data_IF_973096009308
#
_entry.id   IF_973096009308
#
_cell.length_a   1.000
_cell.length_b   1.000
_cell.length_c   1.000
_cell.angle_alpha   90.00
_cell.angle_beta   90.00
_cell.angle_gamma   90.00
#
_symmetry.space_group_name_H-M   'P 1'
#
loop_
_entity.id
_entity.type
_entity.pdbx_description
1 polymer ?
#
# COMPACT_ATOMS: atom_id res chain seq x y z
N UNK A 1 -20.12 -1.73 21.40
CA UNK A 1 -20.45 -2.93 20.41
C UNK A 1 -18.94 -2.62 19.98
N UNK A 2 -17.72 -2.96 20.24
CA UNK A 2 -16.05 -2.85 20.01
C UNK A 2 -16.24 -2.95 18.16
N UNK A 3 -16.47 -2.44 17.05
CA UNK A 3 -16.37 -2.20 15.87
C UNK A 3 -15.06 -2.90 15.72
N UNK A 4 -15.26 -3.90 15.24
CA UNK A 4 -14.40 -5.20 14.72
C UNK A 4 -13.24 -4.39 13.48
N UNK A 5 -12.02 -4.15 13.96
CA UNK A 5 -10.87 -3.34 13.13
C UNK A 5 -10.97 -4.62 11.20
N UNK A 6 -11.37 -3.85 10.34
CA UNK A 6 -10.99 -4.49 9.13
C UNK A 6 -9.67 -5.46 9.07
N UNK A 7 -8.67 -4.66 9.22
CA UNK A 7 -7.24 -5.15 8.65
C UNK A 7 -6.54 -5.12 10.51
N UNK A 8 -5.65 -6.23 11.03
CA UNK A 8 -5.21 -6.34 11.88
C UNK A 8 -3.97 -7.35 11.96
N UNK A 9 -3.20 -6.88 11.80
CA UNK A 9 -1.45 -6.93 11.52
C UNK A 9 -1.03 -7.46 12.88
N UNK A 10 -0.05 -8.20 13.36
CA UNK A 10 0.50 -8.30 15.30
C UNK A 10 1.43 -9.11 14.51
N UNK A 11 2.93 -8.57 14.47
CA UNK A 11 4.46 -9.05 14.16
C UNK A 11 4.64 -9.59 13.08
N UNK A 12 3.87 -8.90 11.99
CA UNK A 12 4.45 -10.02 10.65
C UNK A 12 5.85 -9.39 10.67
N UNK A 13 6.17 -10.63 10.02
CA UNK A 13 8.01 -10.57 9.16
C UNK A 13 7.49 -11.54 8.10
N UNK A 14 8.42 -11.08 6.93
CA UNK A 14 8.72 -11.93 5.77
C UNK A 14 9.42 -12.37 5.63
N UNK A 15 10.49 -13.24 5.50
CA UNK A 15 11.55 -13.98 4.66
C UNK A 15 11.97 -14.51 3.75
N UNK A 16 12.96 -14.41 2.83
CA UNK A 16 12.59 -15.37 1.82
C UNK A 16 14.45 -15.96 1.84
N UNK A 17 14.16 -17.39 1.61
CA UNK A 17 15.38 -17.93 1.54
C UNK A 17 15.63 -18.13 -0.01
N UNK A 18 17.08 -17.30 -0.24
CA UNK A 18 17.74 -18.17 -1.04
C UNK A 18 19.09 -19.01 -0.81
N UNK A 19 19.36 -19.24 -1.70
CA UNK A 19 20.91 -20.48 -1.83
C UNK A 19 21.75 -20.24 -0.45
N UNK A 20 22.13 -18.72 -0.21
CA UNK A 20 23.52 -18.45 0.64
C UNK A 20 23.04 -17.74 1.23
N UNK A 21 21.31 -16.83 1.78
CA UNK A 21 21.03 -15.88 2.46
C UNK A 21 19.51 -15.59 2.45
N UNK A 22 19.58 -14.91 3.75
CA UNK A 22 17.90 -15.00 3.97
C UNK A 22 17.38 -13.19 3.53
N UNK A 23 16.59 -12.50 3.02
CA UNK A 23 16.78 -11.68 2.75
C UNK A 23 15.45 -11.42 3.66
N UNK A 24 15.49 -10.19 4.73
CA UNK A 24 14.57 -9.82 5.40
C UNK A 24 13.83 -8.79 4.82
N UNK A 25 12.78 -8.71 4.08
CA UNK A 25 11.76 -8.15 3.68
C UNK A 25 11.13 -7.37 4.39
N UNK A 26 10.23 -7.80 5.24
CA UNK A 26 9.41 -7.21 6.44
C UNK A 26 10.21 -8.08 7.97
N UNK A 27 10.11 -6.74 8.78
CA UNK A 27 10.70 -6.97 9.84
C UNK A 27 9.78 -6.66 11.26
N UNK A 28 8.66 -7.70 11.83
CA UNK A 28 8.04 -7.32 12.43
C UNK A 28 6.86 -5.90 12.71
N UNK A 29 6.27 -5.84 11.80
CA UNK A 29 5.02 -4.42 11.64
C UNK A 29 4.00 -5.12 12.31
N UNK A 30 3.49 -4.37 12.98
CA UNK A 30 1.68 -4.22 13.74
C UNK A 30 1.74 -3.01 13.23
N UNK A 31 -0.10 -3.29 12.69
CA UNK A 31 -0.76 -1.62 12.52
C UNK A 31 -2.78 -2.59 12.71
N UNK A 32 -3.39 -1.35 12.74
CA UNK A 32 -4.74 -2.07 12.87
C UNK A 32 -5.59 -0.79 12.06
N UNK A 33 -6.01 -1.26 10.88
CA UNK A 33 -6.38 -0.47 10.47
C UNK A 33 -8.34 -0.63 10.36
N UNK A 34 -9.23 0.62 10.56
CA UNK A 34 -11.04 0.70 10.59
C UNK A 34 -11.32 0.41 9.23
N UNK A 35 -12.45 0.29 9.38
CA UNK A 35 -13.48 0.12 8.08
C UNK A 35 -13.75 1.88 7.78
N UNK A 36 -13.68 2.01 6.58
CA UNK A 36 -13.67 2.99 6.23
C UNK A 36 -12.39 4.08 6.46
N UNK A 37 -11.51 3.84 6.89
CA UNK A 37 -9.81 4.41 7.07
C UNK A 37 -9.15 3.81 6.13
N UNK A 38 -8.24 4.59 5.36
CA UNK A 38 -6.68 4.86 4.28
C UNK A 38 -5.50 4.96 5.35
N UNK A 39 -5.30 3.76 5.17
CA UNK A 39 -3.55 3.66 5.63
C UNK A 39 -3.08 4.06 4.57
N UNK A 40 -1.78 4.97 4.15
CA UNK A 40 -0.87 4.78 3.63
C UNK A 40 0.34 4.37 3.99
N UNK A 41 1.03 3.50 2.96
CA UNK A 41 2.54 3.23 3.13
C UNK A 41 3.73 3.78 2.57
N UNK A 42 4.36 4.54 3.10
CA UNK A 42 5.42 5.19 1.97
C UNK A 42 6.72 4.87 2.39
N UNK A 43 7.87 5.31 1.57
CA UNK A 43 8.93 4.16 1.77
C UNK A 43 9.40 4.44 0.32
N UNK A 44 10.78 4.11 0.44
CA UNK A 44 11.67 4.18 -0.98
C UNK A 44 11.40 3.27 -1.86
N UNK A 45 11.84 2.69 -2.71
CA UNK A 45 11.68 1.26 -3.60
C UNK A 45 12.49 0.06 -2.96
N UNK A 46 12.17 -0.67 -2.82
CA UNK A 46 12.89 -1.64 -1.98
C UNK A 46 12.59 -1.94 -0.30
N UNK A 47 11.75 -0.95 0.24
CA UNK A 47 11.75 -0.85 1.75
C UNK A 47 10.68 -2.46 2.00
N UNK A 48 9.91 -2.79 1.67
CA UNK A 48 8.94 -4.04 1.87
C UNK A 48 7.76 -3.65 1.66
N UNK A 49 7.57 -2.49 1.10
CA UNK A 49 5.84 -2.05 1.01
C UNK A 49 4.96 -3.36 0.02
N UNK A 50 5.24 -3.66 -0.96
CA UNK A 50 4.73 -4.56 -1.64
C UNK A 50 4.69 -5.54 -1.19
N UNK A 51 6.07 -6.28 -0.34
CA UNK A 51 5.87 -7.36 -0.03
C UNK A 51 4.96 -7.64 1.24
N UNK A 52 4.85 -6.50 1.81
CA UNK A 52 4.21 -6.50 2.99
C UNK A 52 2.05 -6.79 2.51
N UNK A 53 2.19 -5.50 1.16
CA UNK A 53 0.77 -6.10 0.62
C UNK A 53 0.08 -7.61 0.38
N UNK A 54 1.01 -8.43 -0.42
CA UNK A 54 1.43 -9.53 -1.05
C UNK A 54 1.09 -10.58 0.49
N UNK A 55 1.93 -10.10 1.09
CA UNK A 55 1.80 -10.91 2.53
C UNK A 55 0.40 -11.19 3.10
N UNK A 56 -0.42 -9.93 3.09
CA UNK A 56 -1.29 -9.85 3.67
C UNK A 56 -2.38 -10.93 2.71
N UNK A 57 -2.51 -11.24 1.57
CA UNK A 57 -2.91 -11.97 0.55
C UNK A 57 -2.38 -13.23 0.76
N UNK A 58 -1.18 -13.66 1.30
CA UNK A 58 -0.43 -15.06 0.81
C UNK A 58 0.05 -14.79 -0.67
N UNK A 59 0.28 -13.99 -1.42
CA UNK A 59 0.56 -13.75 -2.59
C UNK A 59 1.72 -14.10 -2.79
N UNK A 60 2.90 -14.67 -1.71
CA UNK A 60 4.08 -14.52 -2.33
C UNK A 60 4.27 -15.92 -2.78
N UNK A 61 5.99 -16.09 -3.31
CA UNK A 61 6.04 -17.50 -3.64
C UNK A 61 6.57 -18.20 -2.47
N UNK A 62 6.64 -19.74 -2.94
CA UNK A 62 6.85 -20.70 -1.77
C UNK A 62 8.07 -20.68 -1.05
N UNK A 63 9.02 -20.19 -1.38
CA UNK A 63 10.28 -19.97 -0.98
C UNK A 63 10.55 -18.62 0.23
N UNK A 64 9.49 -18.05 0.54
CA UNK A 64 9.42 -17.27 1.79
C UNK A 64 8.74 -17.65 2.97
N UNK A 65 9.26 -17.54 4.09
CA UNK A 65 8.66 -17.78 5.54
C UNK A 65 7.85 -16.38 6.12
N UNK A 66 6.10 -16.72 6.35
CA UNK A 66 5.14 -15.61 6.66
C UNK A 66 5.56 -16.15 7.97
N UNK A 67 5.44 -14.86 9.00
CA UNK A 67 5.68 -15.39 10.45
C UNK A 67 4.70 -13.57 11.01
N UNK A 68 3.92 -13.75 11.93
CA UNK A 68 2.92 -13.02 12.90
C UNK A 68 1.64 -13.71 12.60
N UNK A 69 1.20 -12.36 12.69
CA UNK A 69 -0.83 -12.73 12.95
C UNK A 69 -1.50 -11.86 12.13
N UNK A 70 -2.58 -11.91 10.86
CA UNK A 70 -2.97 -11.02 9.97
C UNK A 70 -4.46 -11.75 9.91
N UNK A 71 -5.32 -10.70 10.56
CA UNK A 71 -6.73 -10.80 10.69
C UNK A 71 -7.33 -9.64 9.47
N UNK A 72 -8.42 -10.19 8.30
CA UNK A 72 -8.73 -9.71 7.25
C UNK A 72 -10.11 -9.51 7.76
N UNK A 73 -11.20 -8.70 8.07
CA UNK A 73 -12.43 -8.98 7.96
C UNK A 73 -13.23 -9.78 9.05
N UNK A 74 -12.33 -9.50 10.44
CA UNK A 74 -12.55 -11.07 11.17
C UNK A 74 -11.79 -12.05 11.26
N UNK A 75 -11.21 -12.59 9.60
CA UNK A 75 -10.35 -13.94 9.59
C UNK A 75 -9.43 -13.69 9.34
N UNK A 76 -8.74 -15.14 10.22
CA UNK A 76 -7.59 -15.08 10.24
C UNK A 76 -6.44 -15.65 8.80
N UNK A 77 -5.83 -15.04 8.58
CA UNK A 77 -5.32 -15.13 6.78
C UNK A 77 -3.73 -15.91 7.01
N UNK A 78 -3.16 -16.20 8.16
CA UNK A 78 -2.22 -16.62 8.16
C UNK A 78 -2.14 -18.25 8.25
N UNK A 79 -3.32 -18.49 9.15
CA UNK A 79 -3.87 -19.99 9.06
C UNK A 79 -4.66 -20.30 8.40
N UNK A 80 -5.11 -19.37 7.57
CA UNK A 80 -6.43 -20.53 6.84
C UNK A 80 -5.56 -20.97 5.72
N UNK A 81 -6.78 -22.03 5.31
CA UNK A 81 -6.47 -23.10 4.11
C UNK A 81 -6.66 -22.43 3.14
N UNK A 82 -6.17 -22.68 2.14
CA UNK A 82 -6.02 -21.75 0.64
C UNK A 82 -7.28 -21.76 -0.05
N UNK A 83 -7.94 -22.71 -0.29
CA UNK A 83 -9.51 -23.07 -0.37
C UNK A 83 -10.48 -21.86 0.16
N UNK A 84 -9.77 -21.34 1.27
CA UNK A 84 -10.84 -20.49 2.11
C UNK A 84 -9.86 -19.03 1.50
N UNK A 85 -8.65 -18.82 1.43
CA UNK A 85 -8.52 -17.51 1.00
C UNK A 85 -8.70 -17.49 -0.67
N UNK A 86 -8.77 -18.33 -1.50
CA UNK A 86 -9.13 -18.35 -2.86
C UNK A 86 -10.97 -17.40 -2.78
N UNK A 87 -11.77 -18.13 -1.52
CA UNK A 87 -13.17 -17.73 -1.54
C UNK A 87 -12.93 -15.66 -1.28
N UNK A 88 -11.94 -15.85 -0.30
CA UNK A 88 -11.65 -14.89 0.54
C UNK A 88 -11.09 -13.52 -0.61
N UNK A 89 -10.13 -13.50 -1.34
CA UNK A 89 -9.61 -13.14 -2.58
C UNK A 89 -10.22 -12.77 -3.64
N UNK A 90 -10.54 -11.16 -4.06
CA UNK A 90 -11.37 -11.12 -5.07
C UNK A 90 -12.84 -10.46 -4.74
N UNK A 91 -13.47 -11.13 -3.21
CA UNK A 91 -14.42 -10.89 -2.34
C UNK A 91 -14.55 -10.24 -1.71
N UNK A 92 -13.89 -10.75 -0.25
CA UNK A 92 -13.78 -9.32 0.59
C UNK A 92 -12.34 -8.78 0.64
N UNK A 93 -11.37 -8.94 0.17
CA UNK A 93 -10.26 -8.24 -0.23
C UNK A 93 -9.68 -8.54 -1.16
N UNK A 94 -9.68 -7.27 -1.81
CA UNK A 94 -9.29 -7.14 -3.28
C UNK A 94 -7.82 -6.32 -3.67
N UNK A 95 -7.33 -6.68 -4.76
CA UNK A 95 -6.02 -5.45 -4.67
C UNK A 95 -5.98 -4.95 -5.93
N UNK A 96 -4.98 -3.63 -5.69
CA UNK A 96 -4.57 -2.95 -7.40
C UNK A 96 -3.55 -3.56 -7.34
N UNK A 97 -2.91 -3.86 -8.50
CA UNK A 97 -1.22 -4.04 -8.68
C UNK A 97 -0.91 -3.10 -9.44
N UNK A 98 0.28 -2.82 -9.10
CA UNK A 98 1.52 -1.76 -9.62
C UNK A 98 1.06 -1.52 -11.29
N UNK A 99 1.03 -2.64 -12.09
CA UNK A 99 1.18 -2.82 -13.49
C UNK A 99 -0.52 -3.01 -14.11
N UNK A 100 -1.03 -2.08 -14.58
CA UNK A 100 -2.52 -2.72 -15.35
C UNK A 100 -1.92 -3.65 -16.26
N UNK A 101 -1.26 -3.64 -17.11
CA UNK A 101 -0.45 -4.69 -18.31
C UNK A 101 -0.24 -6.12 -18.19
N UNK A 102 0.16 -6.31 -16.62
CA UNK A 102 0.25 -7.68 -16.05
C UNK A 102 -1.13 -8.06 -15.39
N UNK A 103 -2.09 -6.89 -15.06
CA UNK A 103 -3.12 -7.46 -14.24
C UNK A 103 -4.31 -7.53 -15.07
N UNK A 104 -4.30 -7.32 -16.46
CA UNK A 104 -5.44 -7.78 -16.95
C UNK A 104 -4.68 -8.40 -18.57
N UNK A 105 -5.57 -9.67 -18.21
CA UNK A 105 -5.38 -10.38 -19.10
C UNK A 105 -5.57 -10.03 -21.10
N UNK A 106 -4.28 -9.95 -22.00
CA UNK A 106 -4.51 -9.30 -22.41
C UNK A 106 -5.37 -10.44 -23.92
N UNK A 107 -6.11 -11.52 -23.82
CA UNK A 107 -6.51 -12.31 -24.85
C UNK A 107 -8.08 -12.29 -24.42
N UNK A 108 -8.59 -11.73 -23.31
CA UNK A 108 -10.04 -11.36 -23.07
C UNK A 108 -9.91 -9.94 -22.71
N UNK A 109 -11.37 -9.59 -23.51
CA UNK A 109 -11.85 -8.33 -23.34
C UNK A 109 -12.10 -7.79 -21.97
N UNK A 110 -12.14 -6.64 -21.51
CA UNK A 110 -12.05 -6.01 -20.28
C UNK A 110 -13.42 -6.33 -19.78
N UNK A 111 -14.63 -6.11 -20.69
CA UNK A 111 -16.44 -6.37 -19.61
C UNK A 111 -16.17 -8.08 -19.59
N UNK A 112 -15.64 -8.55 -20.49
CA UNK A 112 -15.64 -10.40 -19.74
C UNK A 112 -14.49 -10.87 -18.59
N UNK A 113 -13.40 -9.93 -18.57
CA UNK A 113 -12.72 -10.36 -16.83
C UNK A 113 -13.73 -9.62 -16.04
N UNK A 114 -14.38 -8.48 -15.76
CA UNK A 114 -15.03 -8.25 -14.78
C UNK A 114 -16.32 -9.18 -14.60
N UNK A 115 -16.98 -9.76 -15.92
CA UNK A 115 -18.08 -10.33 -15.81
C UNK A 115 -17.92 -11.81 -15.17
N UNK A 116 -16.47 -12.71 -15.59
CA UNK A 116 -16.03 -13.34 -15.00
C UNK A 116 -15.38 -14.10 -13.80
N UNK A 117 -15.20 -12.59 -13.10
CA UNK A 117 -15.01 -12.25 -11.49
C UNK A 117 -16.36 -12.44 -10.70
N UNK A 118 -16.79 -11.78 -11.39
CA UNK A 118 -18.39 -11.80 -10.81
C UNK A 118 -19.59 -13.07 -10.71
N UNK A 119 -19.31 -13.41 -11.84
CA UNK A 119 -19.55 -15.10 -11.70
C UNK A 119 -18.79 -15.86 -10.60
N UNK A 120 -17.27 -16.06 -10.96
CA UNK A 120 -16.68 -16.75 -10.40
C UNK A 120 -17.58 -16.39 -8.33
N UNK A 121 -17.34 -15.15 -8.42
CA UNK A 121 -17.78 -14.94 -6.75
C UNK A 121 -19.48 -15.40 -6.55
N UNK A 122 -20.02 -15.82 -7.36
CA UNK A 122 -21.83 -16.18 -6.77
C UNK A 122 -22.40 -14.67 -6.93
N UNK A 123 -21.58 -13.70 -8.18
CA UNK A 123 -22.78 -12.45 -8.08
C UNK A 123 -24.26 -12.61 -8.62
N UNK A 124 -24.40 -13.62 -9.01
CA UNK A 124 -25.65 -13.70 -9.92
C UNK A 124 -25.65 -14.44 -11.25
N UNK A 125 -26.55 -14.60 -11.93
CA UNK A 125 -26.15 -14.70 -13.58
C UNK A 125 -25.17 -14.06 -14.43
N UNK A 126 -24.50 -14.77 -15.17
CA UNK A 126 -23.92 -14.20 -16.35
C UNK A 126 -24.42 -12.86 -17.08
N UNK A 127 -26.12 -13.16 -17.04
CA UNK A 127 -26.39 -12.02 -17.60
C UNK A 127 -26.27 -10.47 -16.44
N UNK A 128 -26.48 -11.20 -15.26
CA UNK A 128 -26.70 -10.01 -14.32
C UNK A 128 -25.22 -9.54 -14.35
N UNK A 129 -24.24 -10.39 -14.10
CA UNK A 129 -22.75 -10.18 -14.18
C UNK A 129 -22.60 -9.01 -15.22
N UNK A 130 -22.67 -9.39 -16.71
CA UNK A 130 -22.19 -8.07 -17.36
C UNK A 130 -23.13 -7.42 -17.45
N UNK A 131 -24.52 -7.27 -17.03
CA UNK A 131 -24.81 -5.66 -16.45
C UNK A 131 -24.19 -5.29 -15.47
N UNK A 132 -23.91 -5.48 -14.62
CA UNK A 132 -22.81 -4.88 -13.29
C UNK A 132 -21.63 -4.69 -13.74
N UNK A 133 -20.90 -5.76 -14.76
CA UNK A 133 -19.59 -5.37 -15.21
C UNK A 133 -19.83 -4.06 -16.08
N UNK A 134 -20.75 -3.70 -16.98
CA UNK A 134 -20.53 -2.00 -17.70
C UNK A 134 -20.93 -1.38 -16.68
N UNK A 135 -21.63 -0.99 -15.77
CA UNK A 135 -22.32 -0.43 -14.95
C UNK A 135 -21.30 -0.11 -13.77
N UNK A 136 -19.97 -1.05 -13.02
CA UNK A 136 -18.71 -0.47 -13.05
C UNK A 136 -17.68 0.38 -13.93
N UNK A 137 -18.05 -0.60 -14.95
CA UNK A 137 -17.02 0.43 -16.58
C UNK A 137 -17.43 2.23 -16.53
N UNK A 138 -18.75 2.27 -16.12
CA UNK A 138 -18.83 3.42 -16.05
C UNK A 138 -19.07 4.38 -14.78
N UNK A 139 -18.93 3.37 -13.67
CA UNK A 139 -18.79 4.41 -12.57
C UNK A 139 -17.11 4.46 -12.45
N UNK A 140 -15.88 3.89 -12.84
CA UNK A 140 -14.75 4.47 -12.79
C UNK A 140 -15.05 5.18 -14.11
N UNK A 141 -15.69 5.70 -15.00
CA UNK A 141 -15.16 7.30 -15.59
C UNK A 141 -14.98 6.61 -16.77
N UNK A 142 -15.09 5.54 -17.25
CA UNK A 142 -14.76 5.15 -18.49
C UNK A 142 -15.25 5.65 -19.70
N UNK A 143 -15.09 5.81 -20.60
CA UNK A 143 -15.47 6.88 -22.13
C UNK A 143 -15.67 5.83 -22.76
N UNK A 144 -16.91 5.72 -23.12
CA UNK A 144 -17.89 5.06 -24.06
C UNK A 144 -18.22 3.76 -23.40
N UNK A 145 -17.87 3.94 -22.10
CA UNK A 145 -18.47 2.25 -21.41
C UNK A 145 -18.62 0.95 -22.13
N UNK A 146 -20.12 1.01 -22.82
CA UNK A 146 -20.39 0.15 -23.23
C UNK A 146 -19.90 -0.24 -24.88
N UNK A 147 -18.62 0.63 -25.80
CA UNK A 147 -17.69 0.21 -26.75
C UNK A 147 -16.84 -0.39 -25.98
N UNK A 148 -16.33 0.32 -24.80
CA UNK A 148 -15.02 0.07 -24.08
C UNK A 148 -15.19 -1.45 -23.73
N UNK A 149 -16.56 -1.70 -23.32
CA UNK A 149 -16.74 -3.13 -22.76
C UNK A 149 -16.18 -4.39 -23.47
N UNK A 150 -16.04 -4.13 -24.94
CA UNK A 150 -15.57 -5.28 -25.59
C UNK A 150 -14.49 -5.15 -26.38
N UNK A 151 -13.72 -3.94 -25.81
CA UNK A 151 -11.94 -3.42 -26.23
C UNK A 151 -11.26 -4.47 -25.26
N UNK A 152 -10.11 -4.51 -26.29
CA UNK A 152 -9.47 -5.69 -25.38
C UNK A 152 -8.42 -4.54 -24.44
N UNK A 153 -7.31 -4.83 -23.37
CA UNK A 153 -6.61 -3.93 -22.80
C UNK A 153 -5.80 -3.28 -23.48
N UNK A 154 -5.14 -3.93 -24.74
CA UNK A 154 -4.25 -3.15 -25.68
C UNK A 154 -4.86 -2.17 -26.50
N UNK A 155 -5.72 -2.17 -26.57
CA UNK A 155 -6.66 -1.14 -27.27
C UNK A 155 -6.94 0.26 -26.34
N UNK A 156 -6.43 0.29 -25.37
CA UNK A 156 -7.08 1.26 -23.98
C UNK A 156 -6.04 2.06 -23.73
N UNK A 157 -6.06 3.07 -23.59
CA UNK A 157 -4.72 4.08 -22.69
C UNK A 157 -4.52 3.42 -21.41
N UNK A 158 -3.54 4.10 -20.95
CA UNK A 158 -2.97 3.91 -19.79
C UNK A 158 -4.12 3.78 -18.99
N UNK A 159 -4.64 5.29 -18.47
CA UNK A 159 -5.62 5.47 -17.94
C UNK A 159 -6.51 4.92 -17.86
N UNK A 160 -7.20 4.59 -19.09
CA UNK A 160 -8.82 4.07 -19.04
C UNK A 160 -8.11 2.18 -18.45
N UNK A 161 -6.96 1.39 -18.73
CA UNK A 161 -6.91 0.39 -18.18
C UNK A 161 -6.44 0.38 -17.07
N UNK A 162 -5.90 1.55 -16.23
CA UNK A 162 -5.78 1.77 -14.59
C UNK A 162 -7.32 1.50 -14.41
N UNK A 163 -8.29 2.63 -14.61
CA UNK A 163 -9.63 2.69 -14.62
C UNK A 163 -10.32 0.93 -14.66
N UNK A 164 -10.11 0.61 -15.75
CA UNK A 164 -10.51 -0.65 -15.95
C UNK A 164 -9.81 -1.81 -14.40
N UNK A 165 -8.64 -1.55 -14.01
CA UNK A 165 -8.05 -2.77 -12.96
C UNK A 165 -8.93 -2.06 -12.08
N UNK A 166 -8.82 -1.09 -11.17
CA UNK A 166 -9.86 -0.54 -10.13
C UNK A 166 -11.31 -1.04 -10.30
N UNK A 167 -11.94 -1.04 -11.57
CA UNK A 167 -13.61 -1.50 -11.79
C UNK A 167 -13.72 -3.07 -11.50
N UNK A 168 -12.34 -3.66 -12.34
CA UNK A 168 -12.59 -5.54 -11.91
C UNK A 168 -12.18 -5.63 -10.10
N UNK A 169 -11.24 -5.04 -9.68
CA UNK A 169 -10.67 -4.98 -8.53
C UNK A 169 -12.10 -5.23 -7.41
N UNK A 170 -12.75 -3.93 -7.67
CA UNK A 170 -13.85 -3.17 -6.74
C UNK A 170 -15.37 -4.04 -7.56
N UNK A 171 -15.22 -4.68 -7.85
CA UNK A 171 -16.54 -5.23 -8.76
C UNK A 171 -17.54 -6.14 -7.82
N UNK A 172 -16.97 -6.65 -6.93
CA UNK A 172 -17.36 -7.46 -5.82
C UNK A 172 -17.72 -6.89 -4.32
N UNK A 173 -17.34 -5.65 -4.32
CA UNK A 173 -18.09 -4.49 -3.62
C UNK A 173 -16.86 -5.31 -1.65
N UNK A 174 -15.51 -5.30 -2.09
CA UNK A 174 -14.96 -5.97 -1.09
C UNK A 174 -14.42 -5.26 0.19
N UNK A 175 -14.02 -5.59 1.50
CA UNK A 175 -14.36 -4.90 2.83
C UNK A 175 -12.73 -4.30 3.36
N UNK A 176 -11.87 -4.36 2.35
CA UNK A 176 -10.87 -4.50 2.13
C UNK A 176 -9.70 -4.45 1.36
N UNK A 177 -9.10 -3.07 0.47
CA UNK A 177 -8.62 -3.01 -0.67
C UNK A 177 -7.29 -2.61 -0.65
N UNK A 178 -6.32 -3.33 -1.30
CA UNK A 178 -4.59 -3.51 -0.89
C UNK A 178 -4.21 -3.02 -2.33
N UNK A 179 -3.91 -1.59 -2.23
CA UNK A 179 -3.53 -0.57 -3.52
C UNK A 179 -1.78 -0.44 -3.76
N UNK A 180 -1.45 -1.08 -4.56
CA UNK A 180 0.33 -1.14 -4.54
C UNK A 180 0.55 -0.33 -5.70
N UNK A 181 1.12 1.16 -5.29
CA UNK A 181 1.23 1.68 -6.69
C UNK A 181 0.52 2.54 -7.54
N UNK A 182 -0.95 2.81 -7.16
CA UNK A 182 -1.60 2.40 -8.48
C UNK A 182 -1.67 3.43 -9.34
N UNK A 183 -0.86 4.45 -9.27
CA UNK A 183 -0.92 5.49 -10.24
C UNK A 183 0.76 5.51 -10.79
N UNK A 184 1.56 4.38 -10.09
CA UNK A 184 2.95 4.64 -11.31
C UNK A 184 3.01 4.67 -12.59
N UNK A 185 3.57 5.34 -13.45
CA UNK A 185 4.05 5.30 -14.90
C UNK A 185 2.52 6.07 -15.28
N UNK A 186 1.56 6.81 -14.70
CA UNK A 186 0.53 7.70 -15.15
C UNK A 186 1.37 9.66 -15.16
N UNK A 187 1.09 10.14 -15.93
CA UNK A 187 0.97 11.43 -16.41
C UNK A 187 -0.15 11.91 -15.02
N UNK A 188 0.58 13.35 -14.68
CA UNK A 188 0.40 14.01 -13.14
C UNK A 188 -1.08 14.28 -13.31
N UNK A 189 -1.82 14.71 -14.18
CA UNK A 189 -3.27 14.85 -14.50
C UNK A 189 -4.48 13.65 -14.64
N UNK A 190 -3.96 12.48 -14.89
CA UNK A 190 -4.68 11.17 -15.01
C UNK A 190 -3.91 10.47 -13.41
N UNK A 191 -2.99 10.77 -12.63
CA UNK A 191 -2.52 10.41 -11.72
C UNK A 191 -3.83 10.91 -10.31
N UNK A 192 -3.80 12.37 -10.19
CA UNK A 192 -5.01 13.20 -9.16
C UNK A 192 -6.17 12.46 -9.60
N UNK A 193 -6.39 12.41 -10.82
CA UNK A 193 -8.09 11.52 -11.64
C UNK A 193 -7.81 10.75 -10.53
N UNK A 194 -7.19 9.59 -10.73
CA UNK A 194 -7.43 8.11 -10.22
C UNK A 194 -7.38 8.28 -8.78
N UNK A 195 -6.83 9.23 -7.71
CA UNK A 195 -6.48 8.84 -6.42
C UNK A 195 -7.82 10.04 -6.01
N UNK A 196 -8.60 10.83 -6.81
CA UNK A 196 -9.90 11.02 -6.45
C UNK A 196 -11.25 10.22 -6.61
N UNK A 197 -10.98 9.59 -7.77
CA UNK A 197 -11.99 8.42 -7.92
C UNK A 197 -11.81 6.79 -6.16
N UNK A 198 -10.26 6.53 -6.69
CA UNK A 198 -10.06 5.71 -5.39
C UNK A 198 -10.45 6.24 -4.06
N UNK A 199 -10.73 7.80 -4.00
CA UNK A 199 -11.42 8.01 -2.53
C UNK A 199 -12.62 8.13 -2.88
N UNK A 200 -13.22 8.71 -3.81
CA UNK A 200 -14.46 8.38 -3.66
C UNK A 200 -15.27 7.43 -3.50
N UNK A 201 -14.86 6.33 -4.26
CA UNK A 201 -15.17 4.94 -3.95
C UNK A 201 -14.65 4.12 -2.55
N UNK A 202 -14.23 4.11 -2.27
CA UNK A 202 -13.32 3.99 -1.40
C UNK A 202 -14.20 4.70 0.17
N UNK A 203 -14.90 6.04 0.01
CA UNK A 203 -16.30 6.61 1.41
C UNK A 203 -17.58 5.84 0.88
N UNK A 204 -17.74 5.71 -0.58
CA UNK A 204 -18.96 4.96 -0.90
C UNK A 204 -19.02 3.95 -0.49
N UNK A 205 -18.24 2.62 -0.82
CA UNK A 205 -18.06 1.18 -0.29
C UNK A 205 -18.14 1.52 1.11
N UNK A 206 -17.38 2.49 1.83
CA UNK A 206 -17.06 2.47 3.11
C UNK A 206 -16.26 1.32 3.42
N UNK A 207 -15.28 0.81 2.76
CA UNK A 207 -13.94 -0.26 2.64
C UNK A 207 -12.64 0.68 3.30
N UNK A 208 -12.55 -0.31 4.03
CA UNK A 208 -10.99 -0.11 4.48
C UNK A 208 -9.34 -0.17 3.49
N UNK A 209 -8.82 0.73 3.42
CA UNK A 209 -7.61 1.21 2.27
C UNK A 209 -6.39 0.75 2.83
N UNK A 210 -5.38 -0.48 2.38
CA UNK A 210 -3.77 0.22 2.34
C UNK A 210 -3.34 0.33 1.16
N UNK A 211 -3.14 2.13 1.28
CA UNK A 211 -2.81 2.14 -0.03
C UNK A 211 -1.14 2.81 -0.08
N UNK A 212 -0.25 2.13 -1.05
CA UNK A 212 1.20 1.73 -0.96
C UNK A 212 1.56 2.85 -2.22
N UNK A 213 2.15 3.55 -1.83
CA UNK A 213 3.27 4.51 -2.62
C UNK A 213 4.52 5.00 -2.16
N UNK A 214 5.47 5.92 -3.09
CA UNK A 214 6.67 6.17 -2.78
C UNK A 214 6.48 8.02 -3.11
N UNK A 215 5.30 8.53 -3.63
CA UNK A 215 4.93 9.63 -3.65
C UNK A 215 4.35 10.16 -2.62
N UNK A 216 4.50 11.12 -2.08
CA UNK A 216 4.26 11.46 -0.83
C UNK A 216 3.29 12.41 -0.87
N UNK A 217 2.85 13.49 -2.15
CA UNK A 217 1.89 13.89 -2.32
C UNK A 217 0.59 12.88 -2.34
N UNK A 218 0.71 12.04 -3.43
CA UNK A 218 -0.09 10.96 -3.53
C UNK A 218 -0.77 10.45 -1.87
N UNK A 219 0.20 10.38 -1.34
CA UNK A 219 0.12 9.25 0.26
C UNK A 219 -0.88 10.45 0.91
N UNK A 220 -0.27 11.65 0.77
CA UNK A 220 -1.09 12.77 1.69
C UNK A 220 -2.63 13.03 1.55
N UNK A 221 -2.81 12.94 -0.11
CA UNK A 221 -4.02 13.52 -0.20
C UNK A 221 -5.38 12.54 0.01
N UNK A 222 -4.94 10.63 -0.08
CA UNK A 222 -5.41 9.75 -0.13
C UNK A 222 -5.97 8.97 1.21
N UNK A 223 -4.51 9.56 2.40
CA UNK A 223 -4.59 8.64 3.65
C UNK A 223 -5.04 9.37 4.60
N UNK A 224 -5.64 8.81 5.47
CA UNK A 224 -5.86 9.07 7.27
C UNK A 224 -5.04 9.19 8.15
N UNK A 225 -4.35 8.13 8.06
CA UNK A 225 -3.21 8.06 8.82
C UNK A 225 -1.58 7.03 7.79
N UNK A 226 -0.73 7.19 7.69
CA UNK A 226 0.62 7.49 7.22
C UNK A 226 1.34 6.05 8.47
N UNK A 227 2.05 5.38 7.22
CA UNK A 227 3.21 4.56 7.92
C UNK A 227 4.42 4.35 7.53
N UNK A 228 5.46 5.26 7.35
CA UNK A 228 6.92 5.40 6.56
C UNK A 228 7.73 3.92 6.93
N UNK A 229 8.10 3.05 6.00
CA UNK A 229 8.66 1.81 6.29
C UNK A 229 9.83 2.19 4.76
N UNK A 230 10.95 2.00 6.01
CA UNK A 230 12.37 1.61 6.20
C UNK A 230 12.82 0.32 6.14
N UNK A 231 13.52 -0.62 5.39
CA UNK A 231 14.45 -1.80 5.83
C UNK A 231 13.72 -2.82 6.29
N UNK A 232 11.94 -2.80 5.91
CA UNK A 232 11.10 -3.88 6.14
C UNK A 232 10.63 -3.19 7.55
N UNK A 233 10.86 -2.08 7.91
CA UNK A 233 9.90 -1.51 9.35
C UNK A 233 9.43 -0.37 9.24
N UNK A 234 8.26 -0.12 9.99
CA UNK A 234 7.53 0.96 10.40
C UNK A 234 8.34 1.90 10.92
N UNK A 235 9.23 3.21 10.69
CA UNK A 235 10.07 3.88 11.23
C UNK A 235 9.52 4.94 12.19
N UNK A 236 8.21 5.42 11.53
CA UNK A 236 7.32 6.59 11.78
C UNK A 236 5.79 6.29 11.61
N UNK A 237 4.57 6.39 12.34
CA UNK A 237 3.39 5.85 12.16
C UNK A 237 2.63 7.17 12.79
N UNK A 238 1.36 7.50 12.18
CA UNK A 238 0.79 8.33 12.92
C UNK A 238 -0.66 8.58 11.94
N UNK A 239 -0.88 10.40 12.42
CA UNK A 239 -2.18 10.96 11.52
C UNK A 239 -1.28 11.51 10.13
N UNK A 240 -1.81 11.46 9.00
CA UNK A 240 -1.54 11.96 7.60
C UNK A 240 -0.38 13.43 8.25
N UNK A 241 -1.27 14.12 9.36
CA UNK A 241 -1.58 15.39 9.42
C UNK A 241 0.09 15.69 10.43
N UNK A 242 -0.11 14.76 11.26
CA UNK A 242 1.28 14.58 12.50
C UNK A 242 2.25 14.24 11.90
N UNK A 243 2.55 12.97 11.06
CA UNK A 243 3.64 12.77 10.22
C UNK A 243 4.25 13.90 9.64
N UNK A 244 3.73 14.27 8.51
CA UNK A 244 4.18 15.63 7.68
C UNK A 244 4.07 16.95 8.79
N UNK A 245 3.88 17.35 9.84
CA UNK A 245 4.28 18.28 10.41
C UNK A 245 5.05 17.83 11.54
N UNK A 246 5.41 16.68 11.93
CA UNK A 246 6.06 16.77 13.46
C UNK A 246 7.58 15.54 13.39
N UNK A 247 7.48 14.85 11.64
CA UNK A 247 8.73 14.29 11.21
C UNK A 247 9.49 13.78 12.23
N UNK A 248 9.12 12.87 13.34
CA UNK A 248 9.93 12.48 14.00
C UNK A 248 11.30 11.43 14.10
N UNK A 249 11.29 10.94 12.47
CA UNK A 249 12.21 10.34 12.33
C UNK A 249 12.73 11.09 11.02
N UNK A 250 14.38 10.94 11.40
CA UNK A 250 15.27 11.84 9.64
C UNK A 250 15.14 11.18 9.12
N UNK A 251 14.97 10.06 8.39
CA UNK A 251 14.17 9.42 7.31
C UNK A 251 12.94 9.64 6.76
N UNK A 252 11.73 10.20 7.47
CA UNK A 252 10.62 10.76 7.23
C UNK A 252 11.28 12.33 6.60
N UNK A 253 11.51 13.37 7.44
CA UNK A 253 12.10 14.19 6.87
C UNK A 253 12.99 14.18 5.67
N UNK A 254 13.54 13.47 5.88
CA UNK A 254 14.89 13.22 4.31
C UNK A 254 13.77 12.84 3.08
N UNK A 255 12.79 11.92 3.18
CA UNK A 255 11.68 11.63 2.06
C UNK A 255 10.85 12.72 1.89
N UNK A 256 10.29 13.84 2.53
CA UNK A 256 9.53 14.79 2.85
C UNK A 256 10.37 16.23 1.73
N UNK A 257 11.52 15.89 1.80
CA UNK A 257 12.68 16.88 1.59
C UNK A 257 12.86 16.68 0.03
N UNK A 258 12.93 15.52 -0.34
CA UNK A 258 13.35 15.14 -1.28
C UNK A 258 12.29 15.65 -2.36
N UNK A 259 10.85 15.71 -1.93
CA UNK A 259 9.74 15.75 -2.64
C UNK A 259 9.87 16.87 -3.88
N UNK A 260 9.48 17.06 -4.79
CA UNK A 260 9.35 18.19 -5.96
C UNK A 260 8.54 19.14 -5.33
N UNK A 261 7.53 18.99 -4.90
CA UNK A 261 6.43 19.67 -4.28
C UNK A 261 6.58 21.30 -3.92
N UNK A 262 6.41 22.44 -4.32
CA UNK A 262 7.12 23.71 -3.88
C UNK A 262 8.71 24.28 -4.38
N UNK A 263 9.27 23.11 -4.28
CA UNK A 263 10.53 23.50 -5.10
C UNK A 263 10.69 25.05 -6.21
N UNK A 264 11.53 25.78 -5.97
CA UNK A 264 12.03 26.87 -6.94
C UNK A 264 12.72 26.37 -8.11
N UNK A 265 12.41 27.00 -9.38
CA UNK A 265 13.12 26.41 -10.55
C UNK A 265 14.68 26.51 -10.34
N UNK A 266 15.34 25.58 -10.58
CA UNK A 266 16.77 25.88 -10.34
C UNK A 266 17.49 25.80 -8.84
N UNK A 267 16.66 25.50 -8.25
CA UNK A 267 17.07 25.06 -7.06
C UNK A 267 18.04 23.64 -6.83
N UNK A 268 18.86 23.22 -6.15
CA UNK A 268 19.49 22.16 -5.80
C UNK A 268 18.08 21.24 -4.76
N UNK A 269 17.65 19.93 -5.13
CA UNK A 269 17.21 19.09 -4.80
C UNK A 269 17.63 18.44 -3.32
N UNK A 270 17.07 18.45 -2.69
CA UNK A 270 17.29 17.66 -1.38
C UNK A 270 17.43 15.91 -1.84
N UNK A 271 18.65 15.26 -1.45
CA UNK A 271 18.29 14.05 -1.70
C UNK A 271 19.00 13.37 -0.67
N UNK A 272 18.20 12.17 0.05
CA UNK A 272 18.45 11.40 0.98
C UNK A 272 19.95 10.36 1.11
N UNK A 273 21.14 10.93 1.52
CA UNK A 273 22.35 10.63 0.60
C UNK A 273 22.66 8.91 1.29
N UNK A 274 23.57 8.14 0.52
CA UNK A 274 23.82 6.88 0.57
C UNK A 274 22.85 5.92 -0.27
N UNK A 275 23.16 4.93 -0.23
CA UNK A 275 21.71 3.78 -0.68
C UNK A 275 21.23 2.73 0.57
N UNK A 276 20.09 2.62 0.27
CA UNK A 276 19.11 1.77 1.24
C UNK A 276 20.27 0.31 1.58
N UNK A 277 20.05 -0.20 2.41
CA UNK A 277 20.73 -1.11 3.43
C UNK A 277 20.15 -2.32 2.88
N UNK A 278 21.51 -3.18 2.57
CA UNK A 278 21.14 -4.27 1.95
C UNK A 278 20.00 -5.76 3.03
N UNK A 279 18.83 -5.48 2.54
CA UNK A 279 18.17 -6.56 3.14
C UNK A 279 18.56 -8.17 3.87
N UNK A 280 19.74 -8.52 3.00
CA UNK A 280 20.13 -9.91 3.31
C UNK A 280 20.91 -9.53 4.90
N UNK A 281 21.60 -8.17 5.37
CA UNK A 281 22.61 -8.20 6.13
C UNK A 281 22.04 -6.79 6.60
N UNK A 282 20.93 -6.87 7.39
CA UNK A 282 20.51 -5.69 8.14
C UNK A 282 21.42 -4.98 9.22
N UNK A 283 21.91 -3.90 9.71
CA UNK A 283 22.75 -3.33 10.66
C UNK A 283 22.21 -3.89 12.22
N UNK A 284 22.65 -4.27 13.39
CA UNK A 284 21.94 -4.93 14.65
C UNK A 284 20.86 -3.25 14.96
N UNK A 285 21.48 -1.90 14.70
CA UNK A 285 20.68 -0.72 15.12
C UNK A 285 19.91 -0.36 14.51
N UNK A 286 19.57 0.82 14.35
CA UNK A 286 18.61 1.86 13.55
C UNK A 286 19.10 1.32 12.02
N UNK A 287 18.48 0.90 11.18
CA UNK A 287 18.52 0.48 9.57
C UNK A 287 19.20 1.63 9.01
N UNK A 288 18.65 2.83 9.45
CA UNK A 288 18.75 4.01 8.91
C UNK A 288 20.08 4.90 9.31
N UNK A 289 20.72 4.37 10.59
CA UNK A 289 21.96 5.39 10.92
C UNK A 289 22.87 5.65 10.25
N UNK A 290 23.39 4.79 9.00
CA UNK A 290 24.48 5.06 7.93
C UNK A 290 24.42 6.15 7.06
N UNK A 291 22.98 6.38 7.01
CA UNK A 291 22.32 7.23 6.41
C UNK A 291 21.60 8.81 7.07
N UNK A 292 21.68 8.63 8.39
CA UNK A 292 21.34 9.62 9.12
C UNK A 292 22.33 10.66 9.76
N UNK A 293 21.81 12.01 9.43
CA UNK A 293 22.75 13.01 9.53
C UNK A 293 22.84 13.22 11.25
N UNK A 294 21.91 12.89 11.92
CA UNK A 294 21.62 12.97 13.43
C UNK A 294 22.07 11.80 14.12
N UNK A 295 22.21 10.74 13.51
CA UNK A 295 23.13 9.70 14.17
C UNK A 295 24.04 9.56 15.58
N UNK A 296 23.57 8.76 16.53
CA UNK A 296 24.57 8.61 17.68
C UNK A 296 25.07 7.45 17.72
N UNK A 297 26.23 7.04 18.33
CA UNK A 297 26.69 5.50 19.10
C UNK A 297 26.00 4.48 18.38
N UNK A 298 25.10 5.11 19.48
CA UNK A 298 24.02 4.15 20.40
C UNK A 298 22.97 3.80 19.01
N UNK A 299 22.60 4.31 17.99
CA UNK A 299 21.79 3.96 16.94
C UNK A 299 22.71 2.81 16.28
N UNK A 300 23.76 2.10 16.45
CA UNK A 300 23.84 1.25 15.57
C UNK A 300 24.42 0.09 16.76
N UNK A 301 24.13 0.54 17.75
CA UNK A 301 24.21 -1.27 19.13
C UNK A 301 22.67 -1.64 18.95
N UNK A 302 20.90 -1.15 19.49
CA UNK A 302 19.97 -1.88 18.81
C UNK A 302 19.01 -1.03 17.85
N UNK A 303 17.85 -1.62 17.41
CA UNK A 303 16.99 -1.23 16.93
C UNK A 303 15.95 -0.45 17.89
N UNK A 304 16.22 1.05 17.83
CA UNK A 304 14.80 1.79 18.77
C UNK A 304 13.98 1.08 19.00
N UNK A 305 13.29 1.22 20.20
CA UNK A 305 12.32 0.66 20.88
C UNK A 305 11.09 1.60 19.67
N UNK A 306 9.89 1.96 19.89
CA UNK A 306 8.81 3.01 19.06
C UNK A 306 8.54 3.98 20.33
N UNK A 307 8.30 5.13 20.01
CA UNK A 307 8.16 6.26 21.17
C UNK A 307 7.32 6.99 20.99
N UNK A 308 6.32 7.59 21.93
CA UNK A 308 5.12 7.82 21.27
C UNK A 308 5.56 9.71 21.13
N UNK A 309 5.01 10.84 20.11
CA UNK A 309 5.42 11.72 19.42
C UNK A 309 4.60 12.46 19.80
N UNK A 310 2.52 11.63 19.64
CA UNK A 310 1.58 12.63 20.12
C UNK A 310 0.26 11.41 20.69
N UNK A 311 -0.64 11.90 20.14
CA UNK A 311 -1.79 10.99 20.83
C UNK A 311 -1.72 9.51 19.97
N UNK A 312 -1.86 9.65 18.72
CA UNK A 312 -1.32 8.38 17.49
C UNK A 312 -0.28 8.54 16.61
N UNK A 313 0.63 9.09 17.31
CA UNK A 313 1.91 10.00 16.94
C UNK A 313 3.33 8.68 17.21
N UNK A 314 4.11 7.63 16.41
CA UNK A 314 5.10 7.37 17.17
C UNK A 314 6.16 6.85 16.11
N UNK A 315 7.21 6.81 16.82
CA UNK A 315 8.63 6.99 15.78
C UNK A 315 9.52 5.85 16.33
N UNK A 316 10.33 5.45 15.69
CA UNK A 316 11.44 4.65 16.12
C UNK A 316 12.58 5.03 16.11
N UNK A 317 13.04 6.22 16.76
CA UNK A 317 14.42 7.03 16.92
C UNK A 317 14.76 7.30 18.36
N UNK A 318 16.04 7.74 18.84
CA UNK A 318 16.63 8.19 19.88
C UNK A 318 15.66 9.21 20.12
N UNK A 319 16.41 10.39 18.83
CA UNK A 319 15.64 11.70 19.45
C UNK A 319 14.12 12.24 19.01
N UNK A 320 13.58 11.28 18.76
CA UNK A 320 12.09 11.32 18.28
C UNK A 320 11.18 12.60 19.01
N UNK A 321 11.65 12.50 20.42
CA UNK A 321 11.03 13.54 21.12
C UNK A 321 11.92 14.81 21.07
N UNK A 322 12.67 14.91 20.92
CA UNK A 322 13.70 16.22 20.57
C UNK A 322 13.38 16.97 19.41
N UNK A 323 13.25 15.89 18.12
CA UNK A 323 12.69 16.47 16.85
C UNK A 323 11.36 16.92 16.67
N UNK A 324 10.46 16.62 17.76
CA UNK A 324 8.99 16.69 17.55
C UNK A 324 8.49 18.45 17.77
N UNK A 325 9.74 18.02 19.09
CA UNK A 325 9.62 20.12 19.95
C UNK A 325 10.14 21.10 18.80
N UNK A 326 11.62 20.48 17.80
CA UNK A 326 12.04 21.64 17.13
C UNK A 326 10.92 21.97 15.94
N UNK A 327 10.18 20.68 15.35
CA UNK A 327 9.17 21.01 14.41
C UNK A 327 7.92 21.76 14.55
N UNK A 328 7.38 21.85 16.03
CA UNK A 328 6.15 22.38 16.64
C UNK A 328 6.61 23.66 16.56
#
# INVERSE_FOLDING_TARGET
>A
MTETAAVEVANLSVRFQQRERTIHAVNGISFRLERGEVLGILGESGSGKSVTLRSLMRLLPHNCAIEGRVVLDGEEVTAAAESRLEELRGNRIAMIFQEPVTALDPVFTVGEQITETLVRHRRGTRRDARRRALEWLERVQIPSARRRFDAYPHEMSGGMRQRAMIALALCCNPSVLLADEPTTALDVTVQIQILLLLRELQRELGMAVIFVTHDVGAAVEVSDRLAVMYAGRFVETGTAREVLRKRAHPYTEGLLAANLHGVEPGSRLMTIPGAPPNLADLPPGCSFAPRCAYALPQCGAAMPAPVMCGDDHTARCLRAEERTRLAA
#
